data_IF_162922755139
#
_entry.id   IF_162922755139
#
_cell.length_a   1.000
_cell.length_b   1.000
_cell.length_c   1.000
_cell.angle_alpha   90.00
_cell.angle_beta   90.00
_cell.angle_gamma   90.00
#
_symmetry.space_group_name_H-M   'P 1'
#
loop_
_entity.id
_entity.type
_entity.pdbx_description
1 polymer ?
#
# COMPACT_ATOMS: atom_id res chain seq x y z
N UNK A 1 1.53 48.87 9.83
CA UNK A 1 0.45 47.29 9.32
C UNK A 1 1.43 46.44 8.57
N UNK A 2 2.50 46.62 8.62
CA UNK A 2 3.53 45.73 7.99
C UNK A 2 4.14 44.41 8.35
N UNK A 3 4.23 44.31 9.95
CA UNK A 3 5.37 44.09 10.63
C UNK A 3 4.20 42.82 11.34
N UNK A 4 2.91 42.99 11.66
CA UNK A 4 2.15 41.41 11.82
C UNK A 4 2.22 40.45 10.80
N UNK A 5 2.17 40.96 9.34
CA UNK A 5 2.40 39.86 8.47
C UNK A 5 3.60 39.30 8.61
N UNK A 6 4.82 39.58 8.75
CA UNK A 6 5.92 38.98 8.48
C UNK A 6 6.37 37.98 9.54
N UNK A 7 5.19 38.16 10.95
CA UNK A 7 5.23 37.14 12.16
C UNK A 7 4.28 35.86 11.69
N UNK A 8 3.16 36.27 10.89
CA UNK A 8 2.21 35.03 10.57
C UNK A 8 3.28 34.41 9.17
N UNK A 9 4.02 34.63 8.36
CA UNK A 9 4.61 34.18 7.08
C UNK A 9 5.89 33.22 8.28
N UNK A 10 6.09 33.85 9.40
CA UNK A 10 7.49 32.94 10.16
C UNK A 10 6.68 31.86 11.27
N UNK A 11 5.48 31.91 11.33
CA UNK A 11 4.67 30.74 11.73
C UNK A 11 4.35 29.95 10.51
N UNK A 12 3.73 30.55 9.41
CA UNK A 12 3.78 29.29 7.99
C UNK A 12 4.61 28.43 7.73
N UNK A 13 6.32 29.11 8.12
CA UNK A 13 7.21 28.36 7.92
C UNK A 13 8.00 27.41 8.60
N UNK A 14 7.67 27.59 10.03
CA UNK A 14 7.37 26.40 11.16
C UNK A 14 6.61 25.26 10.83
N UNK A 15 5.73 25.38 9.91
CA UNK A 15 5.07 24.43 9.37
C UNK A 15 5.91 23.07 8.74
N UNK A 16 7.30 23.33 8.71
CA UNK A 16 8.15 22.63 8.39
C UNK A 16 7.99 21.38 9.01
N UNK A 17 7.05 20.44 8.22
CA UNK A 17 7.40 19.17 9.07
C UNK A 17 8.59 18.38 9.63
N UNK A 18 8.82 18.56 10.61
CA UNK A 18 9.98 18.06 11.41
C UNK A 18 9.91 16.82 11.54
N UNK A 19 10.23 15.64 10.21
CA UNK A 19 11.11 14.77 9.98
C UNK A 19 11.77 14.56 11.53
N UNK A 20 10.95 14.28 12.58
CA UNK A 20 11.21 13.05 13.58
C UNK A 20 11.65 12.31 12.57
N UNK A 21 12.44 11.67 12.42
CA UNK A 21 13.01 10.42 11.77
C UNK A 21 12.58 9.34 11.63
N UNK A 22 11.91 9.07 10.81
CA UNK A 22 10.55 7.58 10.87
C UNK A 22 11.67 6.67 11.81
N UNK A 23 12.91 6.44 11.62
CA UNK A 23 14.02 6.11 12.49
C UNK A 23 13.61 5.47 14.22
N UNK A 24 13.48 7.38 14.73
CA UNK A 24 13.25 7.56 15.98
C UNK A 24 11.94 6.67 16.35
N UNK A 25 11.20 6.80 15.59
CA UNK A 25 9.41 6.28 15.81
C UNK A 25 9.16 5.02 15.55
N UNK A 26 10.10 4.12 15.09
CA UNK A 26 10.32 2.93 15.10
C UNK A 26 11.48 2.14 15.89
N UNK A 27 12.03 3.13 16.74
CA UNK A 27 13.06 2.39 17.97
C UNK A 27 12.27 2.64 18.84
N UNK A 28 11.38 3.55 19.10
CA UNK A 28 10.06 4.10 20.19
C UNK A 28 9.27 2.63 20.22
N UNK A 29 9.04 2.21 19.08
CA UNK A 29 8.03 0.86 19.18
C UNK A 29 9.15 -0.11 19.24
N UNK A 30 10.21 -0.34 18.93
CA UNK A 30 11.04 -1.64 19.19
C UNK A 30 11.28 -1.47 20.60
N UNK A 31 11.48 0.08 21.47
CA UNK A 31 11.72 -0.26 22.59
C UNK A 31 10.62 -0.56 23.66
N UNK A 32 9.49 0.12 23.04
CA UNK A 32 8.11 -0.27 23.81
C UNK A 32 7.75 -2.16 23.79
N UNK A 33 8.34 -2.90 22.74
CA UNK A 33 8.07 -4.38 22.41
C UNK A 33 9.01 -4.97 23.23
N UNK A 34 9.74 -3.94 23.78
CA UNK A 34 10.72 -4.86 24.23
C UNK A 34 11.75 -5.78 22.85
N UNK A 35 11.73 -5.57 21.43
CA UNK A 35 12.11 -6.47 20.86
C UNK A 35 13.63 -6.03 20.15
N UNK A 36 14.14 -5.37 21.13
CA UNK A 36 15.82 -5.49 20.79
C UNK A 36 16.06 -6.68 22.02
N UNK A 37 16.05 -6.52 22.73
CA UNK A 37 16.17 -8.17 23.58
C UNK A 37 16.29 -9.18 23.18
N UNK A 38 17.73 -10.24 22.86
CA UNK A 38 18.11 -10.94 22.34
C UNK A 38 17.31 -12.50 22.62
N UNK A 39 16.11 -12.50 23.12
CA UNK A 39 15.20 -13.86 23.30
C UNK A 39 14.11 -13.63 22.06
N UNK A 40 14.36 -12.83 21.33
CA UNK A 40 13.77 -12.52 19.53
C UNK A 40 14.58 -12.68 18.68
N UNK A 41 15.25 -12.85 18.88
CA UNK A 41 16.91 -13.94 18.16
C UNK A 41 16.83 -15.32 17.30
N UNK A 42 16.20 -15.80 18.30
CA UNK A 42 15.55 -17.50 17.69
C UNK A 42 14.16 -17.58 16.90
N UNK A 43 13.83 -16.59 16.55
CA UNK A 43 12.38 -16.43 16.27
C UNK A 43 12.27 -15.93 14.72
N UNK A 44 12.65 -17.14 13.40
CA UNK A 44 12.24 -16.99 12.33
C UNK A 44 11.53 -15.42 11.64
N UNK A 45 12.30 -14.40 10.64
CA UNK A 45 11.73 -13.53 10.25
C UNK A 45 10.17 -13.50 10.05
N UNK A 46 9.33 -12.50 10.39
CA UNK A 46 8.11 -13.01 10.66
C UNK A 46 7.48 -12.36 8.96
N UNK A 47 8.02 -11.49 8.33
CA UNK A 47 7.45 -10.87 6.77
C UNK A 47 8.66 -11.31 5.61
N UNK A 48 10.25 -10.70 6.43
CA UNK A 48 11.45 -10.88 5.48
C UNK A 48 11.57 -11.88 4.75
N UNK A 49 11.39 -13.36 5.81
CA UNK A 49 11.41 -14.43 4.49
C UNK A 49 10.95 -14.82 3.82
N UNK A 50 9.48 -14.05 3.67
CA UNK A 50 8.29 -14.21 2.56
C UNK A 50 9.19 -13.15 1.15
N UNK A 51 9.46 -11.73 1.84
CA UNK A 51 9.47 -11.13 0.84
C UNK A 51 11.11 -11.05 0.26
N UNK A 52 11.95 -12.06 0.68
CA UNK A 52 13.34 -12.43 -0.53
C UNK A 52 12.94 -13.69 -1.31
N UNK A 53 11.88 -14.59 -0.96
CA UNK A 53 11.44 -15.32 -2.09
C UNK A 53 10.88 -14.75 -3.40
N UNK A 54 10.02 -13.52 -3.17
CA UNK A 54 9.30 -12.70 -4.13
C UNK A 54 10.63 -11.75 -4.88
N UNK A 55 11.11 -11.47 -3.93
CA UNK A 55 12.01 -10.72 -4.88
C UNK A 55 13.49 -10.99 -5.50
N UNK A 56 13.45 -12.67 -6.05
CA UNK A 56 14.01 -13.16 -7.01
C UNK A 56 12.74 -13.50 -8.29
N UNK A 57 11.26 -13.47 -8.33
CA UNK A 57 10.33 -13.47 -9.33
C UNK A 57 10.31 -11.93 -9.95
N UNK A 58 10.68 -11.07 -9.52
CA UNK A 58 10.56 -9.60 -10.19
C UNK A 58 9.14 -8.59 -10.14
N UNK A 59 8.36 -9.31 -9.70
CA UNK A 59 7.17 -8.76 -8.83
C UNK A 59 6.97 -8.77 -7.54
N UNK A 60 6.82 -7.67 -6.39
CA UNK A 60 7.06 -7.66 -5.66
C UNK A 60 6.01 -7.37 -5.30
N UNK A 61 4.91 -6.19 -5.79
CA UNK A 61 3.94 -5.53 -5.24
C UNK A 61 2.70 -6.23 -4.99
N UNK A 62 2.71 -7.15 -5.15
CA UNK A 62 1.33 -8.55 -5.00
C UNK A 62 2.22 -8.61 -3.20
N UNK A 63 3.44 -8.86 -3.08
CA UNK A 63 3.71 -9.10 -2.02
C UNK A 63 3.29 -7.75 -1.29
N UNK A 64 4.33 -6.67 -1.14
CA UNK A 64 4.55 -5.55 -0.59
C UNK A 64 2.29 -4.97 -0.42
N UNK A 65 1.41 -5.02 -1.28
CA UNK A 65 0.00 -4.84 -0.70
C UNK A 65 -0.03 -5.79 0.54
N UNK A 66 0.10 -7.30 0.48
CA UNK A 66 0.23 -7.89 1.68
C UNK A 66 0.80 -7.33 3.08
N UNK A 67 2.17 -7.34 2.61
CA UNK A 67 2.96 -6.61 4.06
C UNK A 67 2.11 -5.30 4.43
N UNK A 68 1.57 -4.03 3.41
CA UNK A 68 1.11 -3.06 4.36
C UNK A 68 -0.18 -3.25 4.72
N UNK A 69 -0.55 -4.59 4.44
CA UNK A 69 -1.98 -5.22 5.28
C UNK A 69 -1.76 -5.34 6.32
N UNK A 70 -1.01 -6.27 6.55
CA UNK A 70 -0.02 -6.83 7.48
C UNK A 70 -0.18 -5.75 9.06
N UNK A 71 0.72 -5.00 8.28
CA UNK A 71 1.00 -3.63 9.16
C UNK A 71 -0.02 -2.53 9.42
N UNK A 72 -0.98 -2.49 8.63
CA UNK A 72 -2.53 -1.69 9.00
C UNK A 72 -3.22 -1.95 10.00
N UNK A 73 -3.39 -3.63 9.95
CA UNK A 73 -3.89 -4.66 10.66
C UNK A 73 -3.25 -4.83 12.14
N UNK A 74 -2.39 -4.96 12.39
CA UNK A 74 -1.51 -4.30 13.85
C UNK A 74 -1.32 -3.43 14.23
N UNK A 75 -1.60 -2.43 13.54
CA UNK A 75 -1.83 -0.83 13.86
C UNK A 75 -3.33 -0.32 14.58
N UNK A 76 -3.75 -1.00 13.61
CA UNK A 76 -5.45 -1.29 14.13
C UNK A 76 -5.53 -2.32 15.56
N UNK A 77 -5.41 -2.86 15.87
CA UNK A 77 -5.06 -3.83 16.99
C UNK A 77 -4.71 -3.55 18.37
N UNK A 78 -3.65 -2.37 18.09
CA UNK A 78 -3.01 -1.45 18.92
C UNK A 78 -3.28 0.13 18.95
N UNK A 79 -4.44 0.26 18.38
CA UNK A 79 -5.28 1.40 18.84
C UNK A 79 -5.67 1.54 20.03
N UNK A 80 -5.70 2.52 20.64
CA UNK A 80 -5.72 2.97 22.29
C UNK A 80 -4.62 3.09 22.95
N UNK A 81 -3.72 2.75 22.65
CA UNK A 81 -2.54 2.68 23.49
C UNK A 81 -1.73 3.90 23.27
N UNK A 82 -2.15 5.06 23.67
CA UNK A 82 -1.62 6.30 24.08
C UNK A 82 0.19 6.17 24.31
N UNK A 83 0.81 5.11 24.74
CA UNK A 83 2.08 5.18 24.54
C UNK A 83 3.19 5.02 23.12
N UNK A 84 2.11 4.59 22.62
CA UNK A 84 3.02 4.30 21.15
C UNK A 84 1.51 5.11 19.78
N UNK A 85 0.94 5.54 20.55
CA UNK A 85 0.02 6.33 19.49
C UNK A 85 0.85 7.27 18.84
N UNK A 86 1.55 7.87 18.90
CA UNK A 86 2.46 8.96 17.99
C UNK A 86 3.59 7.83 17.06
N UNK A 87 4.02 6.89 17.24
CA UNK A 87 4.87 6.76 16.57
C UNK A 87 4.33 5.68 15.51
N UNK A 88 2.84 5.13 15.72
CA UNK A 88 2.09 4.43 15.00
C UNK A 88 1.18 5.21 13.72
N UNK A 89 1.40 6.69 14.66
CA UNK A 89 0.71 7.25 13.56
C UNK A 89 1.68 7.93 12.88
N UNK A 90 2.63 8.13 12.91
CA UNK A 90 4.25 8.66 11.95
C UNK A 90 4.29 7.53 11.15
N UNK A 91 4.60 6.44 11.26
CA UNK A 91 4.70 5.07 10.85
C UNK A 91 3.70 4.91 9.61
N UNK A 92 2.50 5.09 9.76
CA UNK A 92 1.40 5.02 9.20
C UNK A 92 1.33 6.34 7.91
N UNK A 93 1.59 7.92 8.39
CA UNK A 93 1.67 8.56 7.61
C UNK A 93 2.71 8.35 6.47
N UNK A 94 3.93 7.92 6.93
CA UNK A 94 4.54 7.08 6.13
C UNK A 94 4.61 6.20 4.97
N UNK A 95 4.35 5.34 5.62
CA UNK A 95 3.49 4.43 4.74
C UNK A 95 2.70 4.48 3.70
N UNK A 96 1.75 5.41 4.16
CA UNK A 96 1.28 6.13 3.18
C UNK A 96 1.34 6.87 2.17
N UNK A 97 2.46 7.67 2.50
CA UNK A 97 3.32 8.58 1.40
C UNK A 97 3.95 7.50 0.60
N UNK A 98 5.09 6.71 0.94
CA UNK A 98 5.81 5.87 0.20
C UNK A 98 4.82 5.23 -0.41
N UNK A 99 4.20 4.26 0.00
CA UNK A 99 3.11 3.23 -0.76
C UNK A 99 2.14 3.75 -1.83
N UNK A 100 1.33 4.35 -1.39
CA UNK A 100 -0.07 5.09 -2.28
C UNK A 100 0.51 6.26 -3.20
N UNK A 101 1.94 6.88 -3.11
CA UNK A 101 2.43 8.19 -3.49
C UNK A 101 1.39 8.72 -3.27
N UNK A 102 0.93 9.33 -1.42
CA UNK A 102 -0.01 10.23 -1.23
C UNK A 102 -0.98 10.56 -2.01
N UNK A 103 -1.14 9.17 -2.38
CA UNK A 103 -3.29 9.27 -3.39
C UNK A 103 -3.93 8.68 -2.50
N UNK A 104 -5.04 9.50 -1.72
CA UNK A 104 -5.97 9.26 -0.85
C UNK A 104 -6.99 8.69 -1.63
N UNK A 105 -6.89 8.47 -2.83
CA UNK A 105 -8.63 7.24 -3.55
C UNK A 105 -7.59 6.28 -3.54
N UNK A 106 -5.84 5.82 -4.00
CA UNK A 106 -5.75 4.24 -3.59
C UNK A 106 -5.73 3.75 -2.12
N UNK A 107 -5.44 5.14 -1.13
CA UNK A 107 -5.82 4.60 0.18
C UNK A 107 -6.88 3.83 0.37
N UNK A 108 -8.03 4.93 0.60
CA UNK A 108 -9.20 4.58 0.73
C UNK A 108 -9.78 3.43 0.06
N UNK A 109 -9.11 3.30 -1.49
CA UNK A 109 -9.58 1.76 -2.19
C UNK A 109 -9.00 0.98 -1.34
N UNK A 110 -8.04 0.83 -0.79
CA UNK A 110 -7.24 -0.33 -0.21
C UNK A 110 -7.83 -0.78 0.86
N UNK A 111 -8.27 0.27 2.21
CA UNK A 111 -9.24 0.28 3.08
C UNK A 111 -10.24 0.08 3.29
N UNK A 112 -11.19 0.31 1.77
CA UNK A 112 -12.58 -0.63 1.45
C UNK A 112 -12.61 -2.42 1.63
N UNK A 113 -11.64 -2.31 0.90
CA UNK A 113 -11.42 -3.41 0.66
C UNK A 113 -11.06 -4.38 1.63
N UNK A 114 -9.76 -4.25 3.04
CA UNK A 114 -9.56 -4.74 4.30
C UNK A 114 -10.62 -4.73 4.92
N UNK A 115 -11.64 -3.70 4.87
CA UNK A 115 -12.69 -3.97 5.38
C UNK A 115 -14.14 -4.42 5.45
N UNK A 116 -13.80 -5.55 4.51
CA UNK A 116 -15.10 -6.66 3.76
C UNK A 116 -15.24 -7.45 4.83
N UNK A 117 -16.41 -7.67 5.27
CA UNK A 117 -16.90 -8.22 6.45
C UNK A 117 -17.45 -9.96 5.32
N UNK A 118 -16.56 -10.26 4.96
CA UNK A 118 -16.27 -11.60 4.35
C UNK A 118 -17.85 -13.00 4.53
N UNK A 119 -17.99 -12.66 6.05
CA UNK A 119 -18.99 -13.52 6.62
C UNK A 119 -20.64 -12.96 6.06
N UNK A 120 -20.67 -11.97 6.02
CA UNK A 120 -21.62 -11.12 5.36
C UNK A 120 -22.76 -12.09 4.04
N UNK A 121 -23.86 -12.47 4.58
CA UNK A 121 -24.06 -13.40 2.83
C UNK A 121 -24.36 -12.19 1.70
N UNK A 122 -24.55 -10.50 2.17
CA UNK A 122 -25.34 -10.06 0.93
C UNK A 122 -23.77 -9.63 0.18
N UNK A 123 -22.56 -9.46 0.79
CA UNK A 123 -21.30 -9.14 0.48
C UNK A 123 -20.62 -10.64 -0.40
N UNK A 124 -21.09 -11.69 -0.14
CA UNK A 124 -20.46 -12.86 -0.54
C UNK A 124 -21.48 -12.83 -1.75
N UNK A 125 -23.00 -12.81 -1.80
CA UNK A 125 -23.76 -12.97 -3.16
C UNK A 125 -22.75 -11.87 -3.88
N UNK A 126 -22.81 -10.62 -3.46
CA UNK A 126 -22.42 -9.45 -4.55
C UNK A 126 -20.98 -10.01 -5.14
N UNK A 127 -19.82 -10.51 -4.18
CA UNK A 127 -18.49 -10.74 -5.06
C UNK A 127 -18.91 -12.27 -5.25
N UNK A 128 -19.67 -12.87 -5.82
CA UNK A 128 -19.61 -14.03 -6.45
C UNK A 128 -20.45 -13.26 -7.98
N UNK A 129 -21.55 -12.10 -7.91
CA UNK A 129 -21.50 -11.79 -8.90
C UNK A 129 -20.63 -10.90 -10.12
N UNK A 130 -19.96 -10.50 -8.75
CA UNK A 130 -18.86 -9.51 -9.82
C UNK A 130 -17.22 -10.92 -10.02
N UNK A 131 -17.26 -11.74 -9.84
CA UNK A 131 -16.14 -12.69 -9.36
C UNK A 131 -15.76 -12.88 -10.77
N UNK A 132 -16.55 -13.30 -12.26
CA UNK A 132 -16.67 -12.74 -13.50
C UNK A 132 -15.32 -11.86 -14.21
N UNK A 133 -16.00 -10.82 -13.89
CA UNK A 133 -15.16 -9.50 -14.44
C UNK A 133 -13.55 -9.50 -13.63
N UNK A 134 -13.38 -9.89 -12.13
CA UNK A 134 -12.70 -9.94 -11.86
C UNK A 134 -11.77 -11.03 -12.21
N UNK A 135 -12.13 -12.15 -12.57
CA UNK A 135 -11.17 -12.80 -13.19
C UNK A 135 -10.97 -12.70 -14.58
N UNK A 136 -12.05 -11.71 -15.33
CA UNK A 136 -11.44 -11.16 -16.56
C UNK A 136 -10.38 -9.86 -16.75
N UNK A 137 -10.47 -8.95 -15.56
CA UNK A 137 -9.58 -8.40 -15.14
C UNK A 137 -7.94 -8.90 -14.80
N UNK A 138 -8.12 -10.08 -14.11
CA UNK A 138 -6.35 -10.83 -13.47
C UNK A 138 -6.16 -11.94 -14.83
N UNK A 139 -7.11 -12.34 -15.52
CA UNK A 139 -6.44 -12.69 -17.19
C UNK A 139 -5.53 -11.70 -17.81
N UNK A 140 -4.63 -11.84 -18.18
CA UNK A 140 -3.56 -11.24 -19.15
C UNK A 140 -4.39 -11.15 -20.15
N UNK A 141 -5.00 -10.09 -20.62
CA UNK A 141 -5.75 -9.71 -22.02
C UNK A 141 -4.54 -9.77 -22.47
N UNK A 142 -4.48 -11.25 -23.39
CA UNK A 142 -3.88 -11.08 -24.47
C UNK A 142 -4.03 -9.54 -25.37
N UNK A 143 -3.37 -9.35 -25.50
CA UNK A 143 -2.83 -8.18 -26.28
C UNK A 143 -2.42 -8.67 -27.97
N UNK A 144 -4.04 -9.29 -28.42
CA UNK A 144 -4.06 -9.54 -29.90
C UNK A 144 -4.19 -8.01 -30.40
N UNK A 145 -2.94 -7.87 -30.34
CA UNK A 145 -2.62 -6.81 -31.40
C UNK A 145 -3.82 -8.01 -32.50
N UNK A 146 -4.56 -7.09 -33.15
CA UNK A 146 -5.32 -7.61 -34.27
C UNK A 146 -4.26 -7.16 -35.66
N UNK A 147 -3.65 -7.82 -35.73
CA UNK A 147 -2.98 -7.95 -37.08
C UNK A 147 -3.83 -7.56 -38.36
N UNK A 148 -3.87 -6.58 -38.61
CA UNK A 148 -4.22 -5.79 -39.52
C UNK A 148 -4.02 -6.55 -40.86
N UNK A 149 -5.08 -7.29 -41.12
CA UNK A 149 -5.41 -7.84 -42.31
C UNK A 149 -4.77 -7.40 -43.90
N UNK A 150 -3.51 -7.29 -44.03
CA UNK A 150 -2.79 -7.12 -45.16
C UNK A 150 -3.43 -7.31 -46.55
N UNK A 151 -4.42 -6.67 -46.91
CA UNK A 151 -4.91 -6.32 -48.42
C UNK A 151 -3.82 -7.12 -48.95
N UNK A 152 -3.14 -8.09 -49.23
CA UNK A 152 -2.30 -8.66 -50.37
C UNK A 152 -3.85 -8.33 -51.70
N UNK A 153 -3.41 -7.40 -52.66
CA UNK A 153 -3.59 -7.23 -53.63
C UNK A 153 -3.21 -7.71 -54.74
N UNK A 154 -4.33 -8.95 -54.70
CA UNK A 154 -3.86 -9.99 -55.76
C UNK A 154 -5.15 -10.64 -56.25
N UNK A 155 -5.04 -10.15 -57.49
CA UNK A 155 -5.97 -10.06 -58.68
C UNK A 155 -6.35 -8.50 -59.02
N UNK A 156 -6.84 -8.08 -60.07
CA UNK A 156 -6.80 -8.38 -61.65
C UNK A 156 -5.83 -7.77 -62.19
N UNK A 157 -5.16 -8.94 -63.09
CA UNK A 157 -4.40 -8.64 -64.21
C UNK A 157 -6.27 -8.43 -65.51
N UNK A 158 -5.24 -8.21 -66.74
CA UNK A 158 -6.11 -8.19 -67.85
C UNK A 158 -7.32 -7.12 -67.82
N UNK A 159 -7.01 -6.16 -68.84
CA UNK A 159 -6.70 -6.17 -69.78
C UNK A 159 -6.33 -4.13 -70.61
#
# INVERSE_FOLDING_TARGET
HCILALQLCLLAISGCSSQVPIIEEIENLKRYFNSSNSAVGDSKDVVLHVLRNWQEDGDTKVIDVQIVSFYFKLFEALKGNQAIEKSINAIRADLIANFFNNSEAKYDGFMSIMKIEVNDPQIQSKAINELVKVMGHLSPRVTLRKRKRSRCCFGGGNR
#
